data_IF_171651737862
#
_entry.id   IF_171651737862
#
_cell.length_a   1.000
_cell.length_b   1.000
_cell.length_c   1.000
_cell.angle_alpha   90.00
_cell.angle_beta   90.00
_cell.angle_gamma   90.00
#
_symmetry.space_group_name_H-M   'P 1'
#
loop_
_entity.id
_entity.type
_entity.pdbx_description
1 polymer ?
#
# COMPACT_ATOMS: atom_id res chain seq x y z
N UNK A 1 15.54 -20.25 18.69
CA UNK A 1 14.72 -18.79 18.74
C UNK A 1 16.05 -17.66 19.31
N UNK A 2 16.06 -17.10 17.68
CA UNK A 2 17.13 -16.19 18.17
C UNK A 2 16.88 -15.07 18.91
N UNK A 3 17.64 -14.18 19.70
CA UNK A 3 16.85 -12.87 20.81
C UNK A 3 16.02 -12.21 19.86
N UNK A 4 16.26 -11.91 17.93
CA UNK A 4 15.47 -11.74 17.05
C UNK A 4 14.28 -12.04 16.45
N UNK A 5 13.76 -13.51 17.05
CA UNK A 5 13.06 -13.91 16.29
C UNK A 5 11.69 -14.32 17.67
N UNK A 6 10.54 -13.98 17.72
CA UNK A 6 9.15 -14.35 18.43
C UNK A 6 8.79 -15.42 17.44
N UNK A 7 7.85 -16.06 18.13
CA UNK A 7 7.22 -17.58 17.71
C UNK A 7 5.67 -17.67 18.30
N UNK A 8 4.73 -17.56 18.62
CA UNK A 8 3.72 -17.67 18.52
C UNK A 8 2.78 -18.61 18.48
N UNK A 9 2.40 -20.15 18.84
CA UNK A 9 1.68 -20.92 17.84
C UNK A 9 0.86 -21.55 18.93
N UNK A 10 -0.66 -22.01 18.51
CA UNK A 10 -1.65 -22.17 19.49
C UNK A 10 -2.39 -23.06 18.28
N UNK A 11 -2.94 -24.12 18.62
CA UNK A 11 -3.37 -25.54 18.37
C UNK A 11 -4.20 -25.75 19.07
N UNK A 12 -5.43 -26.32 18.58
CA UNK A 12 -6.73 -26.91 19.09
C UNK A 12 -7.33 -28.10 17.89
N UNK A 13 -7.71 -28.83 18.39
CA UNK A 13 -7.87 -30.69 17.91
C UNK A 13 -8.75 -31.07 18.69
N UNK A 14 -9.80 -30.98 18.11
CA UNK A 14 -11.38 -32.32 18.41
C UNK A 14 -11.06 -33.26 17.15
N UNK A 15 -11.58 -34.26 17.97
CA UNK A 15 -11.75 -35.68 17.68
C UNK A 15 -10.51 -35.82 16.48
N UNK A 16 -9.10 -35.51 16.56
CA UNK A 16 -8.24 -35.74 15.83
C UNK A 16 -8.00 -37.05 16.05
N UNK A 17 -8.22 -38.41 16.68
CA UNK A 17 -7.99 -39.48 17.14
C UNK A 17 -8.81 -40.05 15.94
N UNK A 18 -10.41 -39.84 14.71
CA UNK A 18 -10.77 -40.19 14.05
C UNK A 18 -10.71 -39.76 12.51
N UNK A 19 -10.44 -38.23 12.59
CA UNK A 19 -9.79 -37.52 11.30
C UNK A 19 -8.65 -36.38 11.68
N UNK A 20 -7.48 -36.49 11.20
CA UNK A 20 -7.00 -35.95 11.36
C UNK A 20 -6.76 -34.19 10.53
N UNK A 21 -7.87 -34.64 10.21
CA UNK A 21 -7.99 -32.94 9.28
C UNK A 21 -8.73 -31.83 10.62
N UNK A 22 -9.47 -32.52 11.62
CA UNK A 22 -9.76 -31.70 12.46
C UNK A 22 -9.17 -31.44 13.50
N UNK A 23 -8.57 -30.03 12.83
CA UNK A 23 -7.75 -29.10 13.74
C UNK A 23 -7.29 -28.15 12.99
N UNK A 24 -7.85 -26.87 14.47
CA UNK A 24 -7.27 -25.69 14.36
C UNK A 24 -5.97 -25.10 14.63
N UNK A 25 -4.64 -25.10 13.64
CA UNK A 25 -3.65 -24.06 14.37
C UNK A 25 -3.36 -22.59 13.77
N UNK A 26 -2.92 -22.15 14.54
CA UNK A 26 -2.42 -20.68 13.97
C UNK A 26 -0.44 -20.57 14.96
N UNK A 27 0.20 -20.60 13.41
CA UNK A 27 1.81 -20.54 13.98
C UNK A 27 1.76 -19.00 13.44
N UNK A 28 2.79 -17.83 14.49
CA UNK A 28 2.94 -16.70 13.45
C UNK A 28 4.23 -16.78 14.27
N UNK A 29 5.05 -16.24 13.04
CA UNK A 29 6.23 -16.17 13.52
C UNK A 29 6.79 -14.62 13.49
N UNK A 30 7.70 -13.83 13.76
CA UNK A 30 8.01 -12.30 13.82
C UNK A 30 9.44 -12.38 13.87
N UNK A 31 9.90 -11.67 12.45
CA UNK A 31 11.60 -11.88 11.99
C UNK A 31 11.93 -10.54 12.59
N UNK A 32 12.44 -9.62 13.41
CA UNK A 32 13.20 -8.85 13.90
C UNK A 32 14.47 -8.43 12.64
N UNK A 33 14.82 -7.94 11.70
CA UNK A 33 15.56 -8.04 10.56
C UNK A 33 16.51 -6.69 10.99
N UNK A 34 16.30 -5.90 11.73
CA UNK A 34 16.61 -4.68 11.82
C UNK A 34 15.81 -3.79 13.00
N UNK A 35 15.99 -2.47 13.30
CA UNK A 35 15.61 -1.39 14.20
C UNK A 35 14.18 -1.13 13.46
N UNK A 36 14.16 -0.67 12.75
CA UNK A 36 12.98 -0.34 11.68
C UNK A 36 12.78 -1.45 10.58
N UNK A 37 13.20 -2.85 10.86
CA UNK A 37 12.91 -3.71 9.57
C UNK A 37 12.21 -5.08 9.84
N UNK A 38 11.30 -4.93 9.98
CA UNK A 38 10.44 -6.29 10.50
C UNK A 38 10.00 -6.93 9.75
N UNK A 39 10.30 -8.78 9.51
CA UNK A 39 8.96 -9.35 8.98
C UNK A 39 8.31 -10.16 9.88
N UNK A 40 7.11 -11.01 9.06
CA UNK A 40 6.25 -12.27 9.34
C UNK A 40 5.91 -13.04 8.88
N UNK A 41 5.27 -13.94 9.23
CA UNK A 41 4.69 -15.03 8.60
C UNK A 41 4.02 -15.67 9.18
N UNK A 42 2.76 -15.74 9.18
CA UNK A 42 1.59 -16.30 9.95
C UNK A 42 0.91 -17.44 8.72
N UNK A 43 0.69 -18.60 9.52
CA UNK A 43 0.50 -20.07 9.06
C UNK A 43 -0.59 -20.42 9.93
N UNK A 44 -1.93 -20.19 8.77
CA UNK A 44 -3.18 -20.69 9.71
C UNK A 44 -3.83 -21.89 8.78
N UNK A 45 -4.02 -23.14 9.77
CA UNK A 45 -4.39 -24.72 9.40
C UNK A 45 -5.81 -24.29 9.85
N UNK A 46 -6.86 -25.03 9.09
CA UNK A 46 -8.44 -24.96 8.74
C UNK A 46 -8.49 -26.36 8.57
N UNK A 47 -9.57 -27.08 8.94
CA UNK A 47 -9.90 -28.34 7.77
C UNK A 47 -9.67 -28.06 6.82
N UNK A 48 -9.31 -29.01 6.05
CA UNK A 48 -9.00 -29.04 4.57
C UNK A 48 -8.42 -27.89 3.79
N UNK A 49 -7.88 -27.02 4.72
CA UNK A 49 -7.40 -25.85 4.26
C UNK A 49 -5.94 -24.64 5.09
N UNK A 50 -5.52 -24.61 3.99
CA UNK A 50 -3.73 -23.32 4.58
C UNK A 50 -3.82 -22.17 4.18
N UNK A 51 -3.85 -21.22 5.26
CA UNK A 51 -3.97 -19.64 4.65
C UNK A 51 -2.46 -19.49 5.33
N UNK A 52 -1.78 -18.99 4.38
CA UNK A 52 -0.70 -18.22 4.76
C UNK A 52 -0.34 -16.90 4.56
N UNK A 53 -0.13 -15.87 5.60
CA UNK A 53 0.07 -14.51 5.16
C UNK A 53 1.38 -14.09 5.56
N UNK A 54 2.42 -13.35 4.72
CA UNK A 54 4.03 -12.68 4.96
C UNK A 54 3.17 -11.57 5.19
N UNK A 55 4.35 -10.25 5.81
CA UNK A 55 4.33 -9.26 5.54
C UNK A 55 5.78 -9.15 5.82
N UNK A 56 6.21 -7.87 5.66
CA UNK A 56 7.36 -6.88 5.48
C UNK A 56 7.19 -5.56 5.28
N UNK A 57 8.00 -4.93 6.43
CA UNK A 57 7.63 -3.86 6.64
C UNK A 57 9.40 -3.16 6.72
N UNK A 58 9.44 -2.18 6.23
CA UNK A 58 10.35 -1.24 6.52
C UNK A 58 10.39 0.27 6.34
N UNK A 59 10.85 0.75 7.86
CA UNK A 59 10.85 1.98 7.81
C UNK A 59 12.31 2.53 8.14
N UNK A 60 12.57 3.92 7.17
CA UNK A 60 13.99 4.15 7.39
C UNK A 60 13.86 5.52 7.16
N UNK A 61 14.07 6.50 7.81
CA UNK A 61 14.52 8.30 7.59
C UNK A 61 13.16 8.67 7.34
N UNK A 62 13.20 8.92 5.82
CA UNK A 62 11.98 9.25 4.89
C UNK A 62 11.37 8.31 4.41
N UNK A 63 12.33 7.16 4.14
CA UNK A 63 11.29 5.79 2.90
C UNK A 63 10.26 4.82 4.12
N UNK A 64 8.90 4.67 3.98
CA UNK A 64 8.82 3.55 4.54
C UNK A 64 8.09 2.44 2.85
N UNK A 65 8.38 1.43 3.68
CA UNK A 65 7.70 0.16 2.32
C UNK A 65 7.15 -1.09 2.88
N UNK A 66 5.95 -0.99 3.21
CA UNK A 66 5.06 -2.54 3.58
C UNK A 66 4.78 -3.25 2.18
N UNK A 67 4.50 -4.28 2.55
CA UNK A 67 4.44 -5.33 2.05
C UNK A 67 3.72 -6.42 2.43
N UNK A 68 2.14 -6.93 2.48
CA UNK A 68 1.22 -8.10 2.97
C UNK A 68 0.99 -9.10 1.78
N UNK A 69 1.09 -10.29 1.94
CA UNK A 69 0.66 -11.23 1.03
C UNK A 69 -0.35 -11.92 1.60
N UNK A 70 -1.29 -12.58 1.27
CA UNK A 70 -2.16 -13.35 2.03
C UNK A 70 -2.41 -14.59 1.33
N UNK A 71 -2.73 -15.28 1.20
CA UNK A 71 -3.27 -16.52 0.69
C UNK A 71 -3.66 -18.24 0.69
N UNK A 72 -4.45 -18.51 0.07
CA UNK A 72 -4.47 -20.38 0.28
C UNK A 72 -3.74 -21.22 -0.48
N UNK A 73 -3.27 -21.23 -1.82
CA UNK A 73 -1.64 -21.51 -2.00
C UNK A 73 -1.20 -20.14 -3.21
N UNK A 74 -0.13 -20.25 -3.59
CA UNK A 74 0.81 -19.62 -4.12
C UNK A 74 0.03 -18.82 -5.58
N UNK A 75 -0.77 -19.59 -6.02
CA UNK A 75 -1.51 -19.14 -7.55
C UNK A 75 -2.34 -17.87 -7.08
N UNK A 76 -3.02 -18.07 -5.80
CA UNK A 76 -4.30 -17.43 -5.32
C UNK A 76 -3.93 -16.33 -4.33
N UNK A 77 -3.05 -15.38 -4.29
CA UNK A 77 -2.38 -14.54 -3.22
C UNK A 77 -2.90 -13.00 -3.63
N UNK A 78 -3.54 -12.18 -2.29
CA UNK A 78 -3.48 -10.89 -2.48
C UNK A 78 -2.66 -10.27 -1.88
N UNK A 79 -1.63 -9.22 -2.66
CA UNK A 79 -0.39 -9.01 -2.01
C UNK A 79 -0.60 -7.51 -2.41
N UNK A 80 -0.96 -6.89 -1.26
CA UNK A 80 -0.29 -5.18 -1.10
C UNK A 80 0.63 -4.95 -1.16
N UNK A 81 1.07 -3.54 -1.74
CA UNK A 81 2.30 -3.25 -2.05
C UNK A 81 1.68 -1.75 -1.16
N UNK A 82 2.77 -0.25 0.05
CA UNK A 82 2.91 0.17 -0.23
C UNK A 82 4.26 0.97 0.32
N UNK A 83 4.27 1.71 -0.65
CA UNK A 83 5.84 2.78 -0.46
C UNK A 83 5.51 4.06 -0.49
N UNK A 84 6.10 5.16 0.83
CA UNK A 84 5.71 6.04 0.69
C UNK A 84 7.32 6.78 0.88
N UNK A 85 7.85 7.60 0.12
CA UNK A 85 9.37 8.09 0.24
C UNK A 85 8.82 9.46 0.34
N UNK A 86 10.62 10.20 0.64
CA UNK A 86 10.69 11.55 0.50
C UNK A 86 12.70 11.34 -0.02
N UNK A 87 11.93 12.35 -1.16
CA UNK A 87 13.82 12.49 -2.08
C UNK A 87 13.93 14.18 -1.98
N UNK A 88 15.11 14.67 -1.74
CA UNK A 88 15.10 15.96 -1.32
C UNK A 88 16.93 15.57 -2.74
N UNK A 89 16.64 16.26 -3.71
CA UNK A 89 17.78 16.64 -4.80
C UNK A 89 17.68 18.12 -5.56
N UNK A 90 16.93 18.11 -6.60
CA UNK A 90 16.98 19.45 -7.07
C UNK A 90 15.63 19.79 -6.97
N UNK A 91 14.68 18.95 -6.38
CA UNK A 91 13.36 19.12 -6.21
C UNK A 91 12.92 18.59 -5.18
N UNK A 92 12.21 18.66 -4.47
CA UNK A 92 11.59 18.35 -3.19
C UNK A 92 10.40 17.08 -3.01
N UNK A 93 10.54 15.93 -3.82
CA UNK A 93 8.97 14.93 -3.79
C UNK A 93 9.07 14.10 -2.72
N UNK A 94 7.75 14.19 -2.67
CA UNK A 94 7.00 13.31 -1.57
C UNK A 94 6.21 12.50 -2.15
N UNK A 95 6.17 11.24 -2.80
CA UNK A 95 5.59 9.95 -3.02
C UNK A 95 4.59 9.14 -2.19
N UNK A 96 3.77 9.07 -2.13
CA UNK A 96 2.53 7.73 -1.90
C UNK A 96 2.09 6.69 -3.10
N UNK A 97 2.85 5.53 -2.72
CA UNK A 97 2.32 4.38 -4.09
C UNK A 97 1.81 3.28 -3.34
N UNK A 98 0.57 3.13 -4.02
CA UNK A 98 0.07 1.93 -3.35
C UNK A 98 -0.59 0.85 -4.50
N UNK A 99 -0.17 -0.10 -4.04
CA UNK A 99 -0.47 -1.32 -5.33
C UNK A 99 -1.52 -2.01 -4.76
N UNK A 100 -2.61 -2.73 -4.99
CA UNK A 100 -3.29 -4.01 -4.77
C UNK A 100 -3.51 -4.98 -5.89
N UNK A 101 -3.30 -6.16 -5.60
CA UNK A 101 -2.91 -7.36 -6.21
C UNK A 101 -4.08 -8.31 -5.86
N UNK A 102 -5.23 -8.50 -6.51
CA UNK A 102 -5.95 -9.69 -6.30
C UNK A 102 -6.58 -10.82 -7.06
N UNK A 103 -6.61 -11.63 -6.70
CA UNK A 103 -7.42 -12.79 -7.27
C UNK A 103 -8.52 -12.90 -7.65
N UNK A 104 -9.20 -11.82 -7.15
CA UNK A 104 -10.75 -11.48 -7.14
C UNK A 104 -11.45 -10.88 -8.64
N UNK A 105 -12.05 -11.16 -9.35
CA UNK A 105 -12.57 -10.38 -10.35
C UNK A 105 -13.36 -9.46 -9.81
N UNK A 106 -12.91 -8.25 -10.80
CA UNK A 106 -12.91 -6.73 -10.70
C UNK A 106 -12.22 -6.37 -9.86
N UNK A 107 -10.90 -6.77 -9.57
CA UNK A 107 -10.41 -6.37 -8.15
C UNK A 107 -8.72 -6.56 -8.45
N UNK A 108 -7.92 -6.66 -9.43
CA UNK A 108 -6.84 -7.54 -10.22
C UNK A 108 -6.02 -6.22 -10.17
N UNK A 109 -6.49 -5.44 -10.65
CA UNK A 109 -5.10 -4.50 -10.77
C UNK A 109 -5.66 -2.92 -10.20
N UNK A 110 -5.47 -3.06 -9.02
CA UNK A 110 -5.85 -1.60 -8.07
C UNK A 110 -4.59 -0.40 -7.55
N UNK A 111 -4.23 0.26 -8.23
CA UNK A 111 -3.35 1.01 -7.54
C UNK A 111 -4.11 2.52 -7.34
N UNK A 112 -3.28 3.16 -6.09
CA UNK A 112 -3.36 4.34 -5.91
C UNK A 112 -1.83 5.28 -5.75
N UNK A 113 -1.82 6.11 -6.50
CA UNK A 113 -0.45 6.99 -5.85
C UNK A 113 -0.42 8.12 -6.13
N UNK A 114 -0.12 9.25 -5.25
CA UNK A 114 0.02 10.49 -4.79
C UNK A 114 1.28 11.07 -4.88
N UNK A 115 2.05 12.05 -5.76
CA UNK A 115 3.31 12.60 -5.89
C UNK A 115 3.42 14.07 -5.78
N UNK A 116 3.54 14.77 -4.67
CA UNK A 116 3.81 16.28 -4.13
C UNK A 116 4.75 16.32 -4.08
N UNK A 117 5.33 17.44 -5.46
CA UNK A 117 6.57 17.86 -6.00
C UNK A 117 6.56 19.18 -5.34
N UNK A 118 8.24 19.90 -4.74
CA UNK A 118 8.32 20.93 -4.73
C UNK A 118 9.54 21.30 -4.87
N UNK A 119 9.39 22.77 -5.72
CA UNK A 119 10.66 23.30 -6.03
C UNK A 119 10.44 24.74 -5.80
N UNK A 120 11.21 25.41 -5.46
CA UNK A 120 10.90 27.22 -4.85
C UNK A 120 9.41 28.05 -4.75
N UNK A 121 8.84 28.25 -5.67
CA UNK A 121 7.59 29.05 -6.07
C UNK A 121 6.42 27.75 -6.09
N UNK A 122 7.28 26.42 -7.01
CA UNK A 122 6.11 25.68 -8.01
C UNK A 122 6.29 24.29 -7.03
N UNK A 123 4.36 24.53 -6.42
CA UNK A 123 4.01 23.25 -6.07
C UNK A 123 3.30 22.57 -7.41
N UNK A 124 3.49 21.14 -7.18
CA UNK A 124 2.47 20.38 -8.17
C UNK A 124 2.54 18.83 -7.43
N UNK A 125 0.57 19.19 -7.50
CA UNK A 125 0.52 17.68 -7.14
C UNK A 125 -0.12 16.84 -8.10
N UNK A 126 0.18 15.49 -7.94
CA UNK A 126 -0.31 14.97 -9.22
C UNK A 126 -0.86 13.37 -8.38
N UNK A 127 -1.73 12.87 -8.67
CA UNK A 127 -2.88 11.73 -8.41
C UNK A 127 -3.62 10.73 -9.12
N UNK A 128 -3.05 9.55 -9.20
CA UNK A 128 -3.42 8.90 -9.88
C UNK A 128 -4.15 7.47 -8.98
N UNK A 129 -5.15 7.00 -9.32
CA UNK A 129 -6.49 5.91 -8.78
C UNK A 129 -6.42 5.12 -10.19
N UNK A 130 -6.20 3.71 -10.41
CA UNK A 130 -6.43 2.59 -11.29
C UNK A 130 -7.58 1.85 -10.48
N UNK A 131 -8.13 1.51 -10.95
CA UNK A 131 -9.26 0.52 -10.25
C UNK A 131 -9.95 -0.30 -12.02
N UNK A 132 -9.16 -1.83 -12.26
CA UNK A 132 -9.28 -2.19 -13.81
C UNK A 132 -9.73 -1.47 -14.76
N UNK A 133 -10.41 -1.71 -15.58
CA UNK A 133 -10.54 -0.34 -16.54
C UNK A 133 -10.81 0.86 -16.27
N UNK A 134 -11.07 1.10 -14.94
CA UNK A 134 -11.33 2.60 -14.84
C UNK A 134 -9.79 3.24 -14.33
N UNK A 135 -10.27 4.25 -14.57
CA UNK A 135 -8.93 5.40 -13.79
C UNK A 135 -9.24 6.27 -14.02
N UNK A 136 -8.86 7.30 -12.60
CA UNK A 136 -9.13 8.71 -12.48
C UNK A 136 -7.45 9.13 -11.98
N UNK A 137 -6.84 10.22 -13.22
CA UNK A 137 -5.44 11.37 -12.09
C UNK A 137 -6.00 12.63 -12.36
N UNK A 138 -5.49 13.30 -11.69
CA UNK A 138 -5.48 14.34 -11.72
C UNK A 138 -3.79 14.99 -11.02
N UNK A 139 -3.95 16.47 -11.69
CA UNK A 139 -2.83 16.73 -11.53
C UNK A 139 -3.04 18.60 -11.08
N UNK A 140 -2.52 19.04 -10.45
CA UNK A 140 -2.55 20.48 -9.59
C UNK A 140 -1.04 21.18 -9.48
N UNK A 141 -1.44 21.91 -10.25
CA UNK A 141 -0.14 23.30 -10.25
C UNK A 141 0.28 23.99 -9.51
N UNK A 142 0.46 25.02 -8.66
CA UNK A 142 0.59 25.97 -8.76
C UNK A 142 1.96 26.89 -8.46
N UNK A 143 2.08 27.95 -9.11
CA UNK A 143 3.41 28.73 -9.44
C UNK A 143 2.83 30.01 -8.85
N UNK A 144 3.93 30.48 -7.84
CA UNK A 144 3.35 31.87 -6.70
C UNK A 144 4.63 32.40 -6.78
N UNK A 145 4.59 34.08 -7.16
CA UNK A 145 5.80 35.36 -7.11
C UNK A 145 5.35 36.20 -6.27
N UNK A 146 5.33 36.18 -5.05
CA UNK A 146 5.23 37.65 -4.13
C UNK A 146 6.35 38.39 -4.29
N UNK A 147 6.23 39.55 -4.58
CA UNK A 147 7.08 40.79 -4.54
C UNK A 147 6.46 41.88 -3.16
N UNK A 148 7.14 42.95 -2.96
CA UNK A 148 6.82 43.80 -1.83
C UNK A 148 5.75 44.94 -2.14
N UNK A 149 5.06 44.69 -3.72
CA UNK A 149 4.49 45.37 -4.26
C UNK A 149 2.81 44.69 -4.77
N UNK A 150 3.53 43.19 -5.27
CA UNK A 150 2.23 42.35 -6.31
C UNK A 150 2.65 41.24 -6.14
N UNK A 151 1.33 40.39 -6.10
CA UNK A 151 1.27 38.59 -6.45
C UNK A 151 1.37 38.84 -7.84
N UNK A 152 1.77 37.25 -8.17
CA UNK A 152 1.41 36.99 -9.09
C UNK A 152 1.56 35.44 -9.12
N UNK A 153 0.15 34.81 -9.82
CA UNK A 153 0.10 33.74 -9.41
C UNK A 153 -0.42 32.65 -10.49
N UNK A 154 -0.03 31.43 -11.15
CA UNK A 154 -0.73 30.66 -11.95
C UNK A 154 -1.41 29.05 -11.16
N UNK A 155 -2.29 28.91 -11.25
CA UNK A 155 -3.19 27.54 -10.49
C UNK A 155 -3.76 27.27 -11.97
N UNK A 156 -3.25 25.41 -12.45
CA UNK A 156 -3.62 24.58 -13.28
C UNK A 156 -4.01 23.55 -12.68
N UNK A 157 -4.95 22.83 -12.92
CA UNK A 157 -5.61 22.11 -12.91
C UNK A 157 -6.43 21.38 -13.81
N UNK A 158 -6.08 19.97 -13.78
CA UNK A 158 -6.19 18.99 -14.87
C UNK A 158 -6.87 17.62 -13.89
N UNK A 159 -7.75 17.25 -14.69
CA UNK A 159 -8.84 15.82 -14.33
C UNK A 159 -8.84 15.11 -15.45
N UNK A 160 -8.31 13.87 -15.85
CA UNK A 160 -8.57 12.67 -16.73
C UNK A 160 -9.13 11.65 -16.19
N UNK A 161 -9.97 11.24 -16.34
CA UNK A 161 -10.75 9.44 -15.96
C UNK A 161 -11.76 9.23 -16.91
N UNK A 162 -11.72 7.78 -16.93
CA UNK A 162 -13.18 7.31 -17.36
C UNK A 162 -14.04 6.82 -17.05
N UNK A 163 -14.36 7.11 -15.58
CA UNK A 163 -15.70 7.65 -14.88
C UNK A 163 -16.38 8.51 -15.28
N UNK A 164 -18.01 7.90 -15.82
CA UNK A 164 -18.64 9.05 -16.53
C UNK A 164 -19.41 9.92 -15.70
N UNK A 165 -19.24 9.61 -14.45
CA UNK A 165 -20.47 10.83 -13.47
C UNK A 165 -19.08 11.12 -12.15
N UNK A 166 -18.03 11.47 -13.00
CA UNK A 166 -17.26 12.50 -11.92
C UNK A 166 -18.43 13.76 -11.63
N UNK A 167 -18.77 14.37 -10.27
CA UNK A 167 -19.87 15.01 -9.91
C UNK A 167 -18.98 16.49 -10.76
N UNK A 168 -19.36 16.93 -11.53
CA UNK A 168 -18.95 18.53 -12.16
C UNK A 168 -19.00 19.46 -10.92
N UNK A 169 -18.06 19.68 -11.07
CA UNK A 169 -17.13 20.49 -9.80
C UNK A 169 -18.45 22.03 -9.88
N UNK A 170 -18.83 21.83 -8.82
CA UNK A 170 -20.27 22.91 -8.68
C UNK A 170 -19.00 23.93 -8.26
N UNK A 171 -18.63 24.58 -8.99
CA UNK A 171 -17.98 26.26 -8.87
C UNK A 171 -19.46 26.71 -7.55
N UNK A 172 -18.80 27.03 -6.60
CA UNK A 172 -19.56 27.92 -5.50
C UNK A 172 -18.92 29.04 -5.56
#
# INVERSE_FOLDING_TARGET
>A
VSARQKRLSASFNWDANRDPSQKLSIDAKLDHKGDWHHGGHVTLHYPGRVVNGEFEFLLKDWFCEWMVQMGWASQTAIVWRVKAFSEVHDQTIYALLSSLSTPFPMWEDTSFNLMWRYKDNLQAVNGSMNWQENFLAFNLLADYLFTTTKFYGEINASVNSTIPTLPRAAAI
#
